data_IF_474109963796
#
_entry.id   IF_474109963796
#
_cell.length_a   1.000
_cell.length_b   1.000
_cell.length_c   1.000
_cell.angle_alpha   90.00
_cell.angle_beta   90.00
_cell.angle_gamma   90.00
#
_symmetry.space_group_name_H-M   'P 1'
#
loop_
_entity.id
_entity.type
_entity.pdbx_description
1 polymer ?
#
# COMPACT_ATOMS: atom_id res chain seq x y z
N UNK A 1 12.88 31.70 23.66
CA UNK A 1 11.58 31.92 23.79
C UNK A 1 10.48 30.45 23.88
N UNK A 2 10.02 29.59 25.33
CA UNK A 2 9.78 28.02 25.95
C UNK A 2 8.36 28.63 25.85
N UNK A 3 7.52 28.06 24.86
CA UNK A 3 5.57 27.98 25.07
C UNK A 3 5.70 26.71 25.92
N UNK A 4 5.09 26.76 27.04
CA UNK A 4 4.39 25.74 28.12
C UNK A 4 3.09 25.73 27.47
N UNK A 5 2.80 24.65 27.05
CA UNK A 5 1.66 24.32 26.72
C UNK A 5 0.46 23.22 27.93
N UNK A 6 -0.78 23.79 28.63
CA UNK A 6 -0.96 23.09 29.58
C UNK A 6 -1.64 21.68 29.19
N UNK A 7 -1.34 20.56 29.94
CA UNK A 7 -1.32 18.96 29.77
C UNK A 7 -3.48 18.86 29.65
N UNK A 8 -3.95 20.40 30.57
CA UNK A 8 -5.60 19.97 30.35
C UNK A 8 -5.91 20.60 29.13
N UNK A 9 -5.32 21.05 28.31
CA UNK A 9 -5.31 21.90 26.96
C UNK A 9 -5.38 20.56 25.77
N UNK A 10 -4.86 19.10 26.23
CA UNK A 10 -4.47 18.20 25.15
C UNK A 10 -5.50 17.29 25.06
N UNK A 11 -5.99 17.23 24.42
CA UNK A 11 -7.06 15.86 23.95
C UNK A 11 -6.02 15.02 23.51
N UNK A 12 -5.58 13.68 23.63
CA UNK A 12 -5.03 12.60 23.08
C UNK A 12 -6.19 11.87 22.87
N UNK A 13 -6.17 11.63 21.23
CA UNK A 13 -7.37 10.36 20.84
C UNK A 13 -6.44 9.26 20.64
N UNK A 14 -6.22 7.67 21.07
CA UNK A 14 -5.81 6.86 20.80
C UNK A 14 -7.12 6.11 20.17
N UNK A 15 -7.04 6.13 18.97
CA UNK A 15 -7.54 5.15 17.93
C UNK A 15 -6.44 3.58 17.80
N UNK A 16 -7.35 2.89 18.47
CA UNK A 16 -6.58 1.29 18.01
C UNK A 16 -6.90 0.83 16.33
N UNK A 17 -5.50 0.30 15.83
CA UNK A 17 -5.75 1.00 14.39
C UNK A 17 -5.40 -0.48 13.77
N UNK A 18 -5.58 -1.62 13.20
CA UNK A 18 -4.44 -2.28 12.27
C UNK A 18 -3.93 -1.92 11.31
N UNK A 19 -2.93 -2.15 11.06
CA UNK A 19 -1.87 -1.54 10.09
C UNK A 19 -1.23 -2.51 9.05
N UNK A 20 -1.83 -2.59 7.87
CA UNK A 20 -1.17 -3.91 7.09
C UNK A 20 -0.30 -3.26 5.89
N UNK A 21 1.21 -3.99 5.94
CA UNK A 21 1.69 -3.77 4.62
C UNK A 21 2.08 -4.59 4.04
N UNK A 22 2.10 -4.83 2.59
CA UNK A 22 3.35 -5.51 1.63
C UNK A 22 4.10 -4.65 1.04
N UNK A 23 5.59 -5.66 0.95
CA UNK A 23 6.61 -4.94 -0.22
C UNK A 23 6.83 -6.03 -1.07
N UNK A 24 6.79 -5.21 -2.61
CA UNK A 24 6.68 -6.02 -3.92
C UNK A 24 7.91 -5.35 -4.66
N UNK A 25 9.04 -5.77 -4.22
CA UNK A 25 10.59 -5.17 -4.97
C UNK A 25 10.69 -3.79 -4.30
N UNK A 26 10.75 -3.15 -4.97
CA UNK A 26 10.69 -1.57 -4.07
C UNK A 26 9.71 -0.82 -3.62
N UNK A 27 8.00 -1.23 -4.12
CA UNK A 27 7.41 -1.17 -3.75
C UNK A 27 6.99 -1.28 -2.40
N UNK A 28 5.97 -0.22 -1.75
CA UNK A 28 5.29 -0.72 -0.18
C UNK A 28 3.54 -0.57 -0.47
N UNK A 29 2.81 -1.44 -0.23
CA UNK A 29 1.78 -1.15 -0.30
C UNK A 29 1.03 -1.20 1.12
N UNK A 30 0.52 0.07 2.14
CA UNK A 30 0.37 0.35 3.26
C UNK A 30 -1.27 0.31 3.05
N UNK A 31 -2.08 -0.47 3.98
CA UNK A 31 -3.38 -0.13 4.42
C UNK A 31 -3.51 -0.12 5.75
N UNK A 32 -4.16 1.02 6.22
CA UNK A 32 -4.66 1.36 7.74
C UNK A 32 -6.16 1.14 7.57
N UNK A 33 -6.78 0.37 8.46
CA UNK A 33 -7.80 0.82 8.63
C UNK A 33 -9.22 1.67 9.15
N UNK A 34 -8.24 2.72 9.64
CA UNK A 34 -8.61 3.75 10.08
C UNK A 34 -8.31 4.85 9.04
N UNK A 35 -8.22 5.02 7.58
CA UNK A 35 -7.83 5.68 6.73
C UNK A 35 -8.62 5.69 5.48
N UNK A 36 -9.88 5.25 5.95
CA UNK A 36 -11.22 5.41 4.92
C UNK A 36 -11.09 4.88 3.65
N UNK A 37 -10.31 3.67 3.77
CA UNK A 37 -10.18 2.84 2.64
C UNK A 37 -9.29 3.22 1.38
N UNK A 38 -8.02 3.52 1.90
CA UNK A 38 -6.86 3.58 0.54
C UNK A 38 -6.12 3.12 0.98
N UNK A 39 -5.37 2.91 -0.25
CA UNK A 39 -3.79 2.14 -0.02
C UNK A 39 -3.27 3.15 -0.17
N UNK A 40 -2.01 3.20 0.15
CA UNK A 40 -0.59 4.16 0.20
C UNK A 40 0.27 3.09 -0.30
N UNK A 41 0.47 3.61 -1.48
CA UNK A 41 2.18 3.17 -2.09
C UNK A 41 2.80 4.07 -1.96
N UNK A 42 4.11 3.73 -1.64
CA UNK A 42 5.15 4.24 -1.20
C UNK A 42 6.49 3.30 -2.59
N UNK A 43 7.36 4.11 -2.45
CA UNK A 43 8.87 3.48 -3.73
C UNK A 43 10.08 3.90 -2.32
N UNK A 44 10.81 2.82 -2.26
CA UNK A 44 12.57 3.03 -1.66
C UNK A 44 13.08 3.37 -2.38
N UNK A 45 13.53 5.10 -1.53
CA UNK A 45 14.21 5.76 -2.29
C UNK A 45 15.45 5.79 -1.80
N UNK A 46 16.75 4.86 -1.77
CA UNK A 46 17.92 4.65 -0.61
C UNK A 46 17.19 3.73 0.25
N UNK A 47 17.63 4.61 2.00
CA UNK A 47 17.17 3.84 2.84
C UNK A 47 15.40 4.61 3.38
N UNK A 48 15.19 5.15 2.62
CA UNK A 48 13.49 5.53 3.05
C UNK A 48 12.88 5.65 2.35
N UNK A 49 11.58 5.17 2.67
CA UNK A 49 10.14 5.33 1.84
C UNK A 49 9.42 6.08 1.63
N UNK A 50 9.53 7.08 -0.02
CA UNK A 50 8.71 8.03 -0.36
C UNK A 50 7.45 7.87 -0.92
N UNK A 51 6.64 8.48 -0.33
CA UNK A 51 5.17 7.99 -0.61
C UNK A 51 5.10 8.34 -2.41
N UNK A 52 4.57 7.79 -3.10
CA UNK A 52 3.94 7.56 -4.79
C UNK A 52 2.52 8.12 -4.95
N UNK A 53 1.61 7.57 -4.01
CA UNK A 53 0.72 7.96 -4.22
C UNK A 53 -0.78 7.22 -3.69
N UNK A 54 -1.90 7.83 -3.28
CA UNK A 54 -2.83 6.96 -2.82
C UNK A 54 -4.06 6.13 -3.67
N UNK A 55 -4.11 4.81 -3.60
CA UNK A 55 -4.95 4.10 -4.18
C UNK A 55 -6.51 4.20 -3.29
N UNK A 56 -7.32 4.53 -4.07
CA UNK A 56 -8.69 4.13 -4.06
C UNK A 56 -9.26 3.22 -3.85
N UNK A 57 -9.66 1.84 -2.58
CA UNK A 57 -10.66 0.73 -3.22
C UNK A 57 -12.11 1.20 -3.92
N UNK A 58 -12.20 0.07 -4.90
CA UNK A 58 -13.38 0.16 -5.21
C UNK A 58 -14.73 -0.20 -4.29
N UNK A 59 -15.75 0.25 -4.13
CA UNK A 59 -16.98 0.55 -3.52
C UNK A 59 -17.24 -1.00 -2.50
N UNK A 60 -16.95 -1.80 -3.38
CA UNK A 60 -16.88 -3.15 -2.65
C UNK A 60 -15.58 -3.77 -2.49
N UNK A 61 -14.63 -2.98 -2.40
CA UNK A 61 -13.30 -3.72 -2.23
C UNK A 61 -12.73 -3.56 -0.43
N UNK A 62 -12.71 -4.54 0.12
CA UNK A 62 -12.71 -4.46 1.66
C UNK A 62 -10.84 -5.45 1.84
N UNK A 63 -10.28 -4.62 2.05
CA UNK A 63 -9.08 -5.56 2.69
C UNK A 63 -9.55 -5.39 4.21
N UNK A 64 -9.21 -6.55 4.64
CA UNK A 64 -8.97 -7.45 5.97
C UNK A 64 -7.98 -8.38 6.09
N UNK A 65 -7.20 -8.42 5.62
CA UNK A 65 -6.09 -9.46 6.01
C UNK A 65 -5.12 -8.88 4.94
N UNK A 66 -3.98 -9.45 4.68
CA UNK A 66 -2.95 -9.83 3.80
C UNK A 66 -2.51 -10.31 2.07
N UNK A 67 -3.67 -10.85 2.26
CA UNK A 67 -4.34 -11.33 0.95
C UNK A 67 -5.01 -10.42 -0.05
N UNK A 68 -5.60 -9.91 0.46
CA UNK A 68 -6.84 -8.89 -0.06
C UNK A 68 -5.83 -7.66 -0.24
N UNK A 69 -4.80 -7.38 0.55
CA UNK A 69 -3.67 -6.14 0.32
C UNK A 69 -3.22 -6.44 -1.02
N UNK A 70 -2.56 -7.68 -1.51
CA UNK A 70 -1.60 -8.64 -2.31
C UNK A 70 -2.80 -8.82 -3.42
N UNK A 71 -3.70 -8.70 -3.78
CA UNK A 71 -4.18 -8.70 -4.81
C UNK A 71 -4.49 -7.35 -5.31
N UNK A 72 -4.64 -6.05 -4.34
CA UNK A 72 -4.79 -4.48 -4.84
C UNK A 72 -3.41 -4.41 -5.57
N UNK A 73 -2.16 -4.61 -4.87
CA UNK A 73 -1.17 -4.17 -5.21
C UNK A 73 -0.25 -4.78 -6.35
N UNK A 74 -0.85 -6.23 -6.62
CA UNK A 74 -0.54 -6.98 -7.58
C UNK A 74 -1.16 -6.40 -9.11
N UNK A 75 -2.20 -6.34 -8.94
CA UNK A 75 -3.60 -5.16 -9.44
C UNK A 75 -2.60 -3.65 -10.28
N UNK A 76 -2.18 -3.17 -9.08
CA UNK A 76 -1.45 -1.94 -9.33
C UNK A 76 -0.17 -2.22 -10.41
N UNK A 77 0.79 -2.87 -9.74
CA UNK A 77 2.10 -3.55 -10.27
C UNK A 77 1.81 -3.75 -11.89
N UNK A 78 0.98 -4.62 -12.22
CA UNK A 78 0.29 -5.17 -13.38
C UNK A 78 -0.12 -3.71 -14.27
N UNK A 79 -0.78 -2.86 -13.97
CA UNK A 79 -1.56 -1.54 -14.61
C UNK A 79 -0.27 -0.23 -14.85
N UNK A 80 0.66 -0.49 -13.62
CA UNK A 80 1.47 1.00 -13.82
C UNK A 80 3.05 0.83 -13.75
N UNK A 81 3.77 -0.47 -13.91
CA UNK A 81 4.77 -0.95 -14.01
C UNK A 81 4.98 -1.81 -15.60
N UNK A 82 6.25 -1.49 -15.93
CA UNK A 82 6.00 -2.09 -17.71
C UNK A 82 6.90 -3.33 -17.09
N UNK A 83 6.48 -4.75 -17.32
CA UNK A 83 6.87 -5.81 -17.29
C UNK A 83 8.09 -6.26 -17.94
N UNK A 84 9.21 -5.99 -18.01
CA UNK A 84 10.71 -6.61 -18.35
C UNK A 84 10.53 -7.95 -18.54
N UNK A 85 10.24 -8.96 -19.03
CA UNK A 85 10.47 -10.30 -18.97
C UNK A 85 11.87 -10.86 -19.34
N UNK A 86 13.01 -11.11 -18.31
CA UNK A 86 13.97 -11.80 -18.85
C UNK A 86 14.15 -12.78 -18.57
N UNK A 87 13.87 -13.13 -19.82
CA UNK A 87 13.47 -14.87 -20.28
C UNK A 87 12.27 -15.34 -21.12
N UNK A 88 12.86 -16.02 -21.99
CA UNK A 88 11.79 -16.33 -23.32
C UNK A 88 9.98 -17.16 -22.71
N UNK A 89 8.92 -16.19 -23.21
CA UNK A 89 7.89 -16.53 -23.24
C UNK A 89 7.80 -17.93 -24.17
N UNK A 90 7.94 -18.91 -22.86
CA UNK A 90 6.95 -20.53 -23.92
C UNK A 90 5.69 -20.10 -23.95
N UNK A 91 5.59 -19.84 -25.39
CA UNK A 91 3.89 -19.84 -25.93
C UNK A 91 3.65 -21.23 -25.31
N UNK A 92 2.65 -21.68 -24.68
CA UNK A 92 1.70 -22.89 -24.60
C UNK A 92 0.92 -22.57 -25.88
N UNK A 93 1.68 -23.51 -26.70
CA UNK A 93 0.98 -23.75 -27.92
C UNK A 93 -0.72 -24.60 -27.30
N UNK A 94 -1.87 -23.82 -27.75
CA UNK A 94 -2.62 -24.52 -28.16
C UNK A 94 -2.63 -25.64 -29.17
N UNK A 95 -2.55 -26.91 -28.83
CA UNK A 95 -2.38 -27.89 -29.50
C UNK A 95 -4.59 -28.24 -29.56
N UNK A 96 -4.59 -28.11 -30.76
CA UNK A 96 -5.87 -28.07 -31.71
C UNK A 96 -7.03 -29.75 -31.15
#
# INVERSE_FOLDING_TARGET
MSKKIRTEEISLNIMSGTIIYIDIDTFRFLYDENDMGLVKVSFLDGEEYKHFENVFLEEDEVIVEHEDLRRVALNWIFDNVEIVAKGKVIESVKEE
#
